data_IF_671795914551
#
_entry.id   IF_671795914551
#
_cell.length_a   1.000
_cell.length_b   1.000
_cell.length_c   1.000
_cell.angle_alpha   90.00
_cell.angle_beta   90.00
_cell.angle_gamma   90.00
#
_symmetry.space_group_name_H-M   'P 1'
#
loop_
_entity.id
_entity.type
_entity.pdbx_description
1 polymer ?
#
# COMPACT_ATOMS: atom_id res chain seq x y z
N UNK A 1 20.74 0.12 -82.57
CA UNK A 1 20.14 0.93 -81.48
C UNK A 1 19.68 -0.32 -80.39
N UNK A 2 20.66 -0.54 -79.08
CA UNK A 2 20.29 -1.77 -78.36
C UNK A 2 20.01 -1.07 -76.74
N UNK A 3 19.22 -0.71 -76.93
CA UNK A 3 18.94 -0.32 -74.97
C UNK A 3 19.32 -1.58 -73.82
N UNK A 4 20.70 -1.64 -73.42
CA UNK A 4 20.67 -2.32 -72.22
C UNK A 4 19.39 -1.79 -70.87
N UNK A 5 18.67 -2.84 -70.36
CA UNK A 5 18.10 -2.09 -69.20
C UNK A 5 18.80 -2.91 -67.95
N UNK A 6 19.05 -1.86 -67.09
CA UNK A 6 19.72 -2.26 -65.42
C UNK A 6 19.06 -2.74 -64.80
N UNK A 7 19.34 -4.19 -64.38
CA UNK A 7 18.33 -4.81 -63.59
C UNK A 7 19.21 -4.44 -62.08
N UNK A 8 18.51 -4.12 -61.34
CA UNK A 8 18.96 -3.59 -59.94
C UNK A 8 18.84 -4.67 -58.93
N UNK A 9 19.87 -5.14 -58.28
CA UNK A 9 19.48 -6.49 -57.48
C UNK A 9 18.36 -6.22 -56.40
N UNK A 10 17.73 -6.89 -56.22
CA UNK A 10 16.95 -6.99 -54.66
C UNK A 10 17.05 -7.49 -53.80
N UNK A 11 18.39 -7.27 -53.58
CA UNK A 11 19.44 -7.77 -52.01
C UNK A 11 19.06 -6.48 -50.56
N UNK A 12 18.61 -5.38 -50.91
CA UNK A 12 18.60 -4.52 -50.27
C UNK A 12 17.40 -4.23 -49.48
N UNK A 13 16.80 -4.99 -49.00
CA UNK A 13 15.59 -5.07 -48.46
C UNK A 13 15.35 -6.11 -47.15
N UNK A 14 16.35 -6.85 -47.06
CA UNK A 14 16.07 -8.05 -45.56
C UNK A 14 17.29 -7.67 -44.47
N UNK A 15 17.94 -6.39 -44.77
CA UNK A 15 19.11 -6.51 -43.70
C UNK A 15 18.44 -5.41 -42.58
N UNK A 16 17.45 -4.03 -42.77
CA UNK A 16 17.23 -3.40 -41.71
C UNK A 16 15.77 -3.63 -40.92
N UNK A 17 15.19 -4.91 -41.14
CA UNK A 17 14.05 -5.65 -40.14
C UNK A 17 14.53 -6.02 -38.84
N UNK A 18 15.61 -6.42 -38.64
CA UNK A 18 16.36 -7.83 -37.43
C UNK A 18 16.66 -6.62 -36.09
N UNK A 19 17.47 -5.51 -36.78
CA UNK A 19 17.97 -4.41 -35.90
C UNK A 19 16.85 -4.11 -34.95
N UNK A 20 15.68 -3.43 -35.62
CA UNK A 20 14.66 -2.95 -34.87
C UNK A 20 13.92 -3.38 -34.05
N UNK A 21 13.45 -4.61 -34.37
CA UNK A 21 12.62 -5.29 -33.49
C UNK A 21 13.45 -6.17 -32.41
N UNK A 22 15.08 -6.35 -31.97
CA UNK A 22 15.64 -6.53 -30.98
C UNK A 22 15.58 -5.58 -30.34
N UNK A 23 15.91 -3.86 -30.69
CA UNK A 23 16.17 -3.17 -29.87
C UNK A 23 14.35 -2.93 -28.76
N UNK A 24 13.49 -2.99 -29.92
CA UNK A 24 11.88 -2.64 -28.88
C UNK A 24 12.16 -3.64 -27.69
N UNK A 25 12.71 -5.34 -28.54
CA UNK A 25 12.26 -6.32 -27.54
C UNK A 25 13.44 -5.35 -26.01
N UNK A 26 13.98 -5.52 -25.83
CA UNK A 26 15.05 -4.91 -24.93
C UNK A 26 14.69 -3.61 -24.14
N UNK A 27 14.01 -2.71 -24.66
CA UNK A 27 13.30 -1.48 -23.69
C UNK A 27 12.01 -1.91 -23.34
N UNK A 28 11.18 -3.07 -23.55
CA UNK A 28 10.65 -3.62 -22.77
C UNK A 28 10.93 -3.73 -22.01
N UNK A 29 11.72 -4.89 -21.74
CA UNK A 29 12.34 -5.43 -20.67
C UNK A 29 12.48 -5.09 -19.18
N UNK A 30 12.78 -3.38 -19.88
CA UNK A 30 13.81 -2.78 -18.57
C UNK A 30 13.14 -1.87 -17.70
N UNK A 31 11.42 -1.80 -18.15
CA UNK A 31 10.71 -0.88 -17.49
C UNK A 31 9.62 -1.74 -16.57
N UNK A 32 10.15 -3.12 -16.30
CA UNK A 32 9.16 -3.64 -15.26
C UNK A 32 10.01 -3.69 -13.62
N UNK A 33 9.86 -2.97 -13.34
CA UNK A 33 9.62 -2.23 -11.89
C UNK A 33 8.44 -3.09 -11.59
N UNK A 34 9.57 -3.87 -10.44
CA UNK A 34 8.38 -4.51 -9.66
C UNK A 34 7.33 -3.84 -8.37
N UNK A 35 6.28 -3.09 -8.90
CA UNK A 35 5.54 -2.84 -7.88
C UNK A 35 5.56 -4.00 -7.12
N UNK A 36 5.49 -3.80 -5.52
CA UNK A 36 5.25 -4.22 -4.82
C UNK A 36 3.83 -4.22 -4.23
N UNK A 37 3.04 -5.42 -4.80
CA UNK A 37 1.69 -4.96 -4.32
C UNK A 37 1.59 -6.04 -2.97
N UNK A 38 1.13 -4.95 -1.79
CA UNK A 38 1.19 -5.69 -0.68
C UNK A 38 -0.28 -5.93 -0.64
N UNK A 39 -0.52 -7.24 -0.01
CA UNK A 39 -1.94 -8.12 -0.12
C UNK A 39 -2.12 -7.88 1.20
N UNK A 40 -3.37 -6.81 1.18
CA UNK A 40 -3.70 -6.34 2.38
C UNK A 40 -5.26 -6.99 2.75
N UNK A 41 -5.45 -6.79 3.86
CA UNK A 41 -6.89 -7.75 4.15
C UNK A 41 -7.55 -6.55 3.96
N UNK A 42 -9.39 -7.07 3.59
CA UNK A 42 -9.93 -6.78 3.18
C UNK A 42 -10.58 -5.34 4.14
N UNK A 43 -10.47 -5.52 5.67
CA UNK A 43 -10.59 -4.73 7.00
C UNK A 43 -9.30 -3.87 7.21
N UNK A 44 -8.24 -4.15 6.81
CA UNK A 44 -7.29 -3.20 6.80
C UNK A 44 -6.95 -2.44 5.51
N UNK A 45 -7.95 -2.84 4.79
CA UNK A 45 -7.98 -1.85 3.29
C UNK A 45 -8.94 -0.36 3.58
N UNK A 46 -10.01 -1.38 4.37
CA UNK A 46 -11.62 -0.61 4.40
C UNK A 46 -10.94 0.51 6.10
N UNK A 47 -10.14 0.11 6.58
CA UNK A 47 -9.27 1.24 7.97
C UNK A 47 -8.75 1.98 6.87
N UNK A 48 -8.01 1.74 5.62
CA UNK A 48 -7.37 2.60 5.31
C UNK A 48 -8.18 3.60 4.19
N UNK A 49 -9.81 3.07 4.18
CA UNK A 49 -10.74 4.06 3.33
C UNK A 49 -11.50 4.86 4.35
N UNK A 50 -11.28 4.52 5.60
CA UNK A 50 -12.25 5.30 7.13
C UNK A 50 -11.33 6.10 7.50
N UNK A 51 -9.95 6.26 7.36
CA UNK A 51 -9.03 6.64 7.85
C UNK A 51 -7.76 7.38 6.85
N UNK A 52 -8.16 7.76 5.66
CA UNK A 52 -6.55 7.98 4.71
C UNK A 52 -5.51 8.60 5.32
N UNK A 53 -5.93 9.42 6.14
CA UNK A 53 -4.11 9.87 6.87
C UNK A 53 -3.72 8.90 7.42
N UNK A 54 -4.14 7.13 7.89
CA UNK A 54 -3.40 6.36 8.56
C UNK A 54 -2.26 5.93 7.14
N UNK A 55 -2.46 5.99 5.98
CA UNK A 55 -2.15 5.27 4.78
C UNK A 55 0.02 5.14 5.18
N UNK A 56 0.17 6.09 5.80
CA UNK A 56 1.36 6.33 5.78
C UNK A 56 2.13 6.40 6.93
N UNK A 57 1.40 5.97 8.36
CA UNK A 57 1.68 5.58 9.04
C UNK A 57 1.86 4.02 9.84
N UNK A 58 2.54 4.00 11.02
CA UNK A 58 2.49 2.92 11.71
C UNK A 58 1.11 1.92 12.08
N UNK A 59 0.57 2.69 11.65
CA UNK A 59 -1.15 1.50 12.23
C UNK A 59 -1.55 1.37 10.52
N UNK A 60 -1.01 1.58 9.61
CA UNK A 60 -1.42 0.54 8.23
C UNK A 60 -0.39 -0.20 8.07
N UNK A 61 -1.01 -1.45 9.51
CA UNK A 61 -0.31 -2.94 9.39
C UNK A 61 -1.17 -3.57 10.70
N UNK A 62 -1.08 -5.13 10.29
CA UNK A 62 -2.26 -6.06 10.73
C UNK A 62 -1.97 -6.20 12.39
N UNK A 63 -1.08 -5.68 12.90
CA UNK A 63 -0.58 -5.07 13.98
C UNK A 63 -2.01 -4.33 14.75
N UNK A 64 -2.25 -3.52 14.13
CA UNK A 64 -3.54 -2.32 14.78
C UNK A 64 -4.92 -3.32 15.38
N UNK A 65 -4.96 -4.52 14.29
CA UNK A 65 -5.80 -5.60 15.27
C UNK A 65 -5.52 -6.86 15.79
N UNK A 66 -4.04 -6.87 15.58
CA UNK A 66 -3.56 -7.88 16.23
C UNK A 66 -2.55 -8.38 16.86
N UNK A 67 -2.74 -8.82 17.93
CA UNK A 67 -1.35 -9.25 19.08
C UNK A 67 -0.31 -10.31 18.03
N UNK A 68 -0.70 -11.05 17.57
CA UNK A 68 -0.04 -12.51 16.62
C UNK A 68 -1.34 -12.61 15.77
N UNK A 69 -1.23 -12.80 14.86
CA UNK A 69 -2.13 -13.70 13.58
C UNK A 69 -2.39 -14.57 13.44
N UNK A 70 -4.05 -15.51 14.12
CA UNK A 70 -4.41 -14.53 13.93
C UNK A 70 -5.84 -14.36 15.23
N UNK A 71 -4.78 -14.40 16.53
CA UNK A 71 -5.40 -13.52 17.53
C UNK A 71 -5.77 -11.95 17.66
N UNK A 72 -6.68 -11.73 18.22
CA UNK A 72 -7.12 -9.99 18.06
C UNK A 72 -6.32 -9.55 19.46
N UNK A 73 -5.87 -8.50 19.13
CA UNK A 73 -5.62 -7.45 20.23
C UNK A 73 -7.11 -7.13 20.62
N UNK A 74 -7.45 -5.87 21.68
CA UNK A 74 -8.35 -5.89 22.28
C UNK A 74 -9.53 -4.54 21.49
N UNK A 75 -8.73 -4.10 20.28
CA UNK A 75 -9.39 -3.07 19.50
C UNK A 75 -9.65 -3.75 18.34
N UNK A 76 -9.15 -4.77 17.75
CA UNK A 76 -9.19 -5.67 17.06
C UNK A 76 -10.85 -6.69 17.52
N UNK A 77 -10.59 -7.20 18.65
CA UNK A 77 -11.73 -7.54 19.23
C UNK A 77 -13.64 -6.85 19.26
N UNK A 78 -12.70 -5.78 19.89
CA UNK A 78 -14.05 -4.59 20.06
C UNK A 78 -14.69 -4.21 18.58
N UNK A 79 -13.63 -3.98 17.58
CA UNK A 79 -14.19 -3.98 16.00
C UNK A 79 -15.15 -5.26 15.45
N UNK A 80 -14.62 -6.54 15.75
CA UNK A 80 -15.51 -7.75 15.02
C UNK A 80 -16.44 -7.59 16.00
N UNK A 81 -16.44 -7.67 17.09
CA UNK A 81 -17.89 -7.66 18.13
C UNK A 81 -18.73 -6.61 18.01
N UNK A 82 -18.91 -5.65 17.16
CA UNK A 82 -19.01 -4.16 17.19
C UNK A 82 -19.55 -4.26 15.50
N UNK A 83 -19.78 -5.88 14.72
CA UNK A 83 -19.84 -6.11 13.21
C UNK A 83 -18.99 -5.66 12.03
N UNK A 84 -18.14 -5.33 12.95
CA UNK A 84 -17.03 -4.65 11.34
C UNK A 84 -17.47 -2.91 11.26
N UNK A 85 -17.82 -2.33 12.44
CA UNK A 85 -17.96 -0.94 12.05
C UNK A 85 -17.11 -0.09 12.53
N UNK A 86 -16.01 0.52 12.28
CA UNK A 86 -14.92 1.40 12.79
C UNK A 86 -15.42 2.56 13.68
N UNK A 87 -16.59 3.90 13.14
CA UNK A 87 -17.43 4.37 13.52
C UNK A 87 -18.09 4.24 14.96
N UNK A 88 -18.36 2.66 15.18
CA UNK A 88 -18.96 2.28 16.05
C UNK A 88 -18.18 2.05 16.95
N UNK A 89 -16.95 1.75 17.41
CA UNK A 89 -16.05 1.74 18.13
C UNK A 89 -15.13 2.81 18.76
N UNK A 90 -15.40 4.20 17.66
CA UNK A 90 -14.60 5.08 18.25
C UNK A 90 -14.32 5.27 19.92
N UNK A 91 -15.46 5.54 20.23
CA UNK A 91 -15.66 6.35 21.49
C UNK A 91 -15.07 5.10 22.62
N UNK A 92 -15.31 3.90 22.38
CA UNK A 92 -14.71 3.02 23.07
C UNK A 92 -12.82 2.79 23.44
N UNK A 93 -12.68 2.67 24.65
CA UNK A 93 -11.26 2.59 25.60
C UNK A 93 -11.02 1.10 25.18
N UNK A 94 -10.26 0.61 24.10
CA UNK A 94 -10.74 -0.67 23.88
C UNK A 94 -9.29 -2.14 24.88
N UNK A 95 -8.71 -1.00 25.36
CA UNK A 95 -7.86 -1.69 26.31
C UNK A 95 -6.99 -1.17 27.44
N UNK A 96 -8.12 -0.17 27.88
CA UNK A 96 -8.47 0.42 29.23
C UNK A 96 -7.48 1.22 29.75
N UNK A 97 -6.95 1.73 28.51
CA UNK A 97 -5.72 2.76 29.37
C UNK A 97 -6.04 4.22 29.25
N UNK A 98 -7.33 4.46 29.66
CA UNK A 98 -7.98 5.80 29.60
C UNK A 98 -8.29 6.51 28.40
N UNK A 99 -7.86 6.27 27.30
CA UNK A 99 -7.91 7.19 25.42
C UNK A 99 -9.08 6.13 24.92
N UNK A 100 -9.60 7.17 24.51
CA UNK A 100 -10.90 6.49 23.50
C UNK A 100 -9.80 6.18 21.89
N UNK A 101 -10.35 4.92 21.63
CA UNK A 101 -9.74 4.35 20.20
C UNK A 101 -9.95 5.44 18.82
N UNK A 102 -10.10 6.22 19.34
CA UNK A 102 -9.85 7.59 17.89
C UNK A 102 -9.15 8.80 18.22
N UNK A 103 -9.20 8.90 19.34
CA UNK A 103 -8.33 9.78 19.89
C UNK A 103 -6.51 9.21 19.66
N UNK A 104 -6.18 8.21 19.96
CA UNK A 104 -5.35 7.43 19.76
C UNK A 104 -4.75 6.91 18.02
N UNK A 105 -6.12 6.64 16.94
CA UNK A 105 -5.77 6.89 15.95
C UNK A 105 -5.55 8.15 15.36
N UNK A 106 -6.05 9.00 16.08
CA UNK A 106 -5.69 10.54 15.65
C UNK A 106 -3.99 10.80 16.24
N UNK A 107 -3.85 10.63 17.02
CA UNK A 107 -2.29 10.68 17.71
C UNK A 107 -1.67 9.33 17.08
N UNK A 108 -1.98 8.89 16.47
CA UNK A 108 -0.93 7.65 15.50
C UNK A 108 -0.48 6.87 16.70
N UNK A 109 -1.25 6.37 17.48
CA UNK A 109 -0.99 5.30 18.41
C UNK A 109 -1.88 4.09 18.29
N UNK A 110 -1.23 2.83 18.78
CA UNK A 110 -2.25 1.26 18.44
C UNK A 110 -3.29 1.23 19.53
N UNK A 111 -4.48 1.21 19.35
CA UNK A 111 -6.43 1.86 20.19
C UNK A 111 -6.07 0.34 20.65
N UNK A 112 -5.12 -0.97 20.86
CA UNK A 112 -5.42 -2.11 21.79
C UNK A 112 -3.91 -2.46 21.72
N UNK A 113 -2.96 -1.31 22.56
CA UNK A 113 -2.14 -1.63 23.56
C UNK A 113 -2.09 -0.76 24.41
N UNK A 114 -2.04 -1.03 25.47
CA UNK A 114 -2.46 0.29 26.44
C UNK A 114 -0.97 1.12 26.60
N UNK A 115 -0.01 0.14 26.08
CA UNK A 115 1.27 0.61 26.09
C UNK A 115 2.02 1.62 25.26
N UNK A 116 0.99 1.82 24.31
CA UNK A 116 0.81 3.06 23.13
C UNK A 116 0.12 4.08 22.77
N UNK A 117 0.02 4.72 23.51
CA UNK A 117 -1.32 6.05 24.10
C UNK A 117 -0.32 7.33 23.73
N UNK A 118 -1.64 8.17 23.68
CA UNK A 118 -0.93 9.59 23.51
C UNK A 118 -0.32 10.34 25.19
N UNK A 119 1.02 10.82 25.48
CA UNK A 119 1.64 11.25 26.18
C UNK A 119 0.77 12.69 26.93
N UNK A 120 0.46 12.65 27.85
CA UNK A 120 -0.38 14.09 28.42
C UNK A 120 0.65 14.45 28.18
N UNK A 121 0.89 15.47 27.86
CA UNK A 121 2.23 16.84 27.70
C UNK A 121 2.88 16.83 26.41
N UNK A 122 2.89 16.32 25.14
CA UNK A 122 3.52 16.45 24.21
C UNK A 122 3.16 17.80 23.43
N UNK A 123 3.70 19.36 24.19
CA UNK A 123 3.93 20.19 23.72
C UNK A 123 4.59 20.16 22.50
N UNK A 124 4.14 20.07 21.00
CA UNK A 124 4.63 20.14 19.79
C UNK A 124 5.82 21.37 19.85
N UNK A 125 7.03 20.98 20.42
CA UNK A 125 7.88 22.24 20.01
C UNK A 125 8.19 22.16 18.69
N UNK A 126 7.41 23.36 17.82
CA UNK A 126 7.79 23.47 16.51
C UNK A 126 9.43 23.48 16.41
N UNK A 127 10.13 22.60 15.04
CA UNK A 127 11.65 22.64 14.81
C UNK A 127 11.36 24.09 13.13
#
# INVERSE_FOLDING_TARGET
>A
MTRLRSVRPRWLWMAGTFVLAAGFAVVLALIQSPTTVQAKSSYLSSMMNTYPALASTKLNSCQVCHTSIPTLNPYGQAYKDNGHNFPSIELLDSDADGWSNITEIQAVTFPGDSGDHPITGATATPT
#
